data_IF_063749559058
#
_entry.id   IF_063749559058
#
_cell.length_a   1.000
_cell.length_b   1.000
_cell.length_c   1.000
_cell.angle_alpha   90.00
_cell.angle_beta   90.00
_cell.angle_gamma   90.00
#
_symmetry.space_group_name_H-M   'P 1'
#
loop_
_entity.id
_entity.type
_entity.pdbx_description
1 polymer ?
2 polymer ?
3 non-polymer ?
4 water ?
#
# COMPACT_ATOMS: atom_id res chain seq x y z
N UNK A 2 -0.11 -2.92 3.60
CA UNK A 2 1.10 -2.62 4.38
C UNK A 2 0.84 -1.68 5.57
N UNK A 3 1.63 -1.88 6.63
CA UNK A 3 1.56 -1.05 7.84
C UNK A 3 1.74 0.43 7.52
N UNK A 4 2.42 0.69 6.39
CA UNK A 4 2.59 2.06 5.89
C UNK A 4 1.23 2.63 5.48
N UNK A 5 0.49 1.91 4.63
CA UNK A 5 -0.85 2.37 4.26
C UNK A 5 -1.72 2.51 5.50
N UNK A 6 -1.72 1.45 6.30
CA UNK A 6 -2.61 1.39 7.45
C UNK A 6 -2.36 2.55 8.41
N UNK A 7 -1.09 2.87 8.65
CA UNK A 7 -0.75 4.00 9.52
C UNK A 7 -1.26 5.32 8.96
N UNK A 8 -0.99 5.53 7.69
CA UNK A 8 -1.44 6.73 7.00
C UNK A 8 -2.96 6.90 7.10
N UNK A 9 -3.69 5.82 6.86
CA UNK A 9 -5.14 5.82 6.92
C UNK A 9 -5.63 6.24 8.30
N UNK A 10 -4.98 5.68 9.34
CA UNK A 10 -5.26 6.05 10.73
C UNK A 10 -5.01 7.51 10.98
N UNK A 11 -3.83 7.98 10.56
CA UNK A 11 -3.42 9.34 10.82
C UNK A 11 -4.36 10.29 10.11
N UNK A 12 -4.77 9.91 8.90
CA UNK A 12 -5.63 10.77 8.11
C UNK A 12 -6.98 10.92 8.77
N UNK A 13 -7.53 9.81 9.25
CA UNK A 13 -8.83 9.83 9.90
C UNK A 13 -8.79 10.67 11.18
N UNK A 14 -7.61 10.86 11.75
CA UNK A 14 -7.49 11.76 12.88
C UNK A 14 -6.88 13.12 12.52
N UNK A 15 -6.84 13.44 11.22
CA UNK A 15 -6.38 14.74 10.73
C UNK A 15 -5.02 15.15 11.27
N UNK A 16 -4.08 14.22 11.29
CA UNK A 16 -2.77 14.45 11.90
C UNK A 16 -1.66 13.75 11.13
N UNK A 17 -0.43 14.17 11.39
CA UNK A 17 0.76 13.45 10.95
C UNK A 17 0.85 12.11 11.68
N UNK A 18 1.72 11.22 11.22
CA UNK A 18 1.90 9.96 11.93
C UNK A 18 2.52 10.22 13.29
N UNK A 19 2.20 9.33 14.23
CA UNK A 19 2.71 9.39 15.58
C UNK A 19 4.14 8.87 15.59
N UNK A 20 4.93 9.26 16.60
CA UNK A 20 6.31 8.74 16.66
C UNK A 20 6.36 7.22 16.62
N UNK A 21 5.36 6.57 17.21
CA UNK A 21 5.27 5.12 17.24
C UNK A 21 4.96 4.53 15.87
N UNK A 22 4.01 5.16 15.17
CA UNK A 22 3.70 4.75 13.81
C UNK A 22 4.97 4.84 12.96
N UNK A 23 5.62 6.00 13.02
CA UNK A 23 6.86 6.22 12.29
C UNK A 23 7.92 5.16 12.60
N UNK A 24 8.10 4.88 13.89
CA UNK A 24 9.05 3.86 14.33
C UNK A 24 8.66 2.48 13.82
N UNK A 25 7.35 2.23 13.78
CA UNK A 25 6.80 0.98 13.30
C UNK A 25 7.17 0.78 11.83
N UNK A 26 6.93 1.80 11.03
CA UNK A 26 7.34 1.78 9.62
C UNK A 26 8.85 1.55 9.50
N UNK A 27 9.65 2.19 10.36
CA UNK A 27 11.10 2.04 10.34
C UNK A 27 11.52 0.58 10.54
N UNK A 28 10.90 -0.10 11.48
CA UNK A 28 11.19 -1.50 11.71
C UNK A 28 10.63 -2.38 10.62
N UNK A 29 9.65 -1.85 9.89
CA UNK A 29 9.02 -2.60 8.82
C UNK A 29 9.94 -2.67 7.60
N UNK A 30 10.51 -1.54 7.20
CA UNK A 30 11.41 -1.51 6.06
C UNK A 30 12.74 -2.22 6.37
N UNK A 31 13.11 -2.21 7.66
CA UNK A 31 14.27 -2.92 8.14
C UNK A 31 14.13 -4.42 7.91
N UNK A 32 12.92 -4.95 8.08
CA UNK A 32 12.70 -6.39 7.94
C UNK A 32 12.36 -6.76 6.49
N UNK A 33 12.41 -5.77 5.61
CA UNK A 33 12.08 -5.96 4.20
C UNK A 33 12.89 -7.03 3.52
N UNK A 34 14.19 -7.04 3.77
CA UNK A 34 15.09 -8.02 3.19
C UNK A 34 14.67 -9.44 3.54
N UNK A 35 14.41 -9.67 4.82
CA UNK A 35 14.05 -11.00 5.31
C UNK A 35 12.77 -11.51 4.65
N UNK A 36 11.72 -10.67 4.61
CA UNK A 36 10.44 -11.08 4.06
C UNK A 36 10.54 -11.33 2.56
N UNK A 37 11.34 -10.51 1.87
CA UNK A 37 11.58 -10.72 0.45
C UNK A 37 12.20 -12.11 0.20
N UNK A 38 13.19 -12.49 0.98
CA UNK A 38 13.82 -13.82 0.86
C UNK A 38 12.79 -14.95 1.02
N UNK A 39 11.93 -14.84 2.03
CA UNK A 39 10.87 -15.82 2.25
C UNK A 39 9.92 -15.93 1.06
N UNK A 40 9.46 -14.79 0.53
CA UNK A 40 8.61 -14.81 -0.65
C UNK A 40 9.35 -15.44 -1.84
N UNK A 41 10.65 -15.18 -1.93
CA UNK A 41 11.46 -15.63 -3.06
C UNK A 41 11.56 -17.14 -3.09
N UNK A 42 11.75 -17.76 -1.93
CA UNK A 42 11.79 -19.21 -1.83
C UNK A 42 10.46 -19.83 -2.29
N UNK A 43 9.35 -19.27 -1.80
CA UNK A 43 8.02 -19.78 -2.13
C UNK A 43 7.73 -19.59 -3.61
N UNK A 44 8.18 -18.47 -4.16
CA UNK A 44 8.07 -18.22 -5.59
C UNK A 44 8.81 -19.31 -6.35
N UNK A 45 10.10 -19.45 -6.06
CA UNK A 45 10.98 -20.38 -6.77
C UNK A 45 10.53 -21.83 -6.74
N UNK A 46 9.97 -22.26 -5.62
CA UNK A 46 9.51 -23.65 -5.49
C UNK A 46 7.99 -23.81 -5.62
N UNK A 47 7.32 -22.86 -6.25
CA UNK A 47 5.86 -22.87 -6.32
C UNK A 47 5.30 -24.15 -6.95
N UNK A 48 5.90 -24.59 -8.06
CA UNK A 48 5.45 -25.78 -8.77
C UNK A 48 5.51 -27.03 -7.89
N UNK A 49 6.56 -27.16 -7.09
CA UNK A 49 6.68 -28.29 -6.16
C UNK A 49 5.67 -28.21 -5.01
N UNK A 50 5.59 -27.04 -4.39
CA UNK A 50 4.67 -26.81 -3.29
C UNK A 50 3.24 -27.17 -3.70
N UNK A 51 2.83 -26.76 -4.89
CA UNK A 51 1.46 -26.95 -5.29
C UNK A 51 1.24 -28.41 -5.70
N UNK A 52 2.23 -29.02 -6.37
CA UNK A 52 2.09 -30.43 -6.78
C UNK A 52 2.03 -31.40 -5.59
N UNK A 53 2.94 -31.23 -4.65
CA UNK A 53 3.02 -32.13 -3.50
C UNK A 53 1.85 -31.93 -2.57
N UNK A 54 1.46 -30.67 -2.39
CA UNK A 54 0.34 -30.34 -1.53
C UNK A 54 -0.93 -30.91 -2.12
N UNK A 55 -1.05 -30.82 -3.44
CA UNK A 55 -2.18 -31.40 -4.15
C UNK A 55 -2.29 -32.91 -3.94
N UNK A 56 -1.14 -33.60 -4.01
CA UNK A 56 -1.10 -35.03 -3.76
C UNK A 56 -1.49 -35.39 -2.33
N UNK A 57 -0.93 -34.68 -1.36
CA UNK A 57 -1.33 -34.87 0.03
C UNK A 57 -2.83 -34.57 0.20
N UNK A 58 -3.31 -33.52 -0.47
CA UNK A 58 -4.70 -33.12 -0.33
C UNK A 58 -5.62 -34.24 -0.79
N UNK A 59 -5.31 -34.81 -1.94
CA UNK A 59 -6.16 -35.83 -2.53
C UNK A 59 -6.09 -37.16 -1.74
N UNK A 60 -5.06 -37.33 -0.93
CA UNK A 60 -5.02 -38.44 0.02
C UNK A 60 -6.00 -38.20 1.16
N UNK A 61 -6.02 -36.97 1.68
CA UNK A 61 -6.84 -36.67 2.84
C UNK A 61 -8.30 -36.57 2.42
N UNK A 62 -8.52 -36.19 1.16
CA UNK A 62 -9.87 -35.94 0.64
C UNK A 62 -10.11 -36.60 -0.71
N UNK A 63 -10.13 -37.94 -0.74
CA UNK A 63 -10.30 -38.58 -2.04
C UNK A 63 -11.67 -38.31 -2.65
N UNK A 64 -12.65 -37.97 -1.81
CA UNK A 64 -13.98 -37.67 -2.30
C UNK A 64 -13.97 -36.58 -3.39
N UNK A 65 -13.18 -35.52 -3.22
CA UNK A 65 -13.18 -34.45 -4.22
C UNK A 65 -12.64 -34.90 -5.59
N UNK A 66 -11.83 -35.96 -5.64
CA UNK A 66 -11.27 -36.43 -6.92
C UNK A 66 -11.88 -37.76 -7.40
N UNK A 67 -12.88 -38.24 -6.68
CA UNK A 67 -13.62 -39.43 -7.08
C UNK A 67 -14.94 -38.98 -7.70
N UNK A 68 -15.61 -39.87 -8.49
CA UNK A 68 -16.85 -39.44 -9.16
C UNK A 68 -17.83 -38.80 -8.21
N UNK A 69 -18.47 -37.72 -8.64
CA UNK A 69 -19.34 -36.94 -7.77
C UNK A 69 -18.64 -35.79 -7.06
N UNK A 70 -17.31 -35.75 -7.14
CA UNK A 70 -16.54 -34.72 -6.47
C UNK A 70 -16.32 -33.50 -7.32
N UNK A 71 -16.09 -32.36 -6.68
CA UNK A 71 -15.92 -31.11 -7.42
C UNK A 71 -14.69 -31.08 -8.32
N UNK A 72 -13.65 -31.83 -7.95
CA UNK A 72 -12.42 -31.89 -8.76
C UNK A 72 -12.27 -33.25 -9.46
N UNK A 73 -13.37 -33.82 -9.94
CA UNK A 73 -13.28 -35.12 -10.60
C UNK A 73 -12.76 -35.00 -12.04
N UNK A 74 -11.75 -35.81 -12.36
CA UNK A 74 -11.19 -35.79 -13.70
C UNK A 74 -10.01 -34.85 -13.86
N UNK A 75 -9.26 -35.05 -14.94
CA UNK A 75 -8.05 -34.30 -15.22
C UNK A 75 -8.25 -32.78 -15.20
N UNK A 76 -9.25 -32.31 -15.92
CA UNK A 76 -9.45 -30.87 -16.08
C UNK A 76 -9.83 -30.18 -14.77
N UNK A 77 -10.72 -30.81 -14.02
CA UNK A 77 -11.16 -30.28 -12.74
C UNK A 77 -10.06 -30.38 -11.70
N UNK A 78 -9.25 -31.43 -11.77
CA UNK A 78 -8.15 -31.56 -10.85
C UNK A 78 -7.15 -30.44 -11.16
N UNK A 79 -6.96 -30.18 -12.45
CA UNK A 79 -6.01 -29.15 -12.86
C UNK A 79 -6.47 -27.77 -12.42
N UNK A 80 -7.78 -27.49 -12.54
CA UNK A 80 -8.37 -26.24 -12.05
C UNK A 80 -8.19 -26.11 -10.53
N UNK A 81 -8.33 -27.22 -9.82
CA UNK A 81 -8.14 -27.19 -8.37
C UNK A 81 -6.71 -26.75 -8.05
N UNK A 82 -5.74 -27.43 -8.66
CA UNK A 82 -4.33 -27.09 -8.49
C UNK A 82 -4.07 -25.66 -8.92
N UNK A 83 -4.75 -25.23 -9.99
CA UNK A 83 -4.69 -23.84 -10.45
C UNK A 83 -5.07 -22.89 -9.32
N UNK A 84 -6.15 -23.22 -8.61
CA UNK A 84 -6.60 -22.42 -7.49
C UNK A 84 -5.59 -22.40 -6.35
N UNK A 85 -4.99 -23.55 -6.08
CA UNK A 85 -3.98 -23.64 -5.04
C UNK A 85 -2.81 -22.74 -5.37
N UNK A 86 -2.40 -22.78 -6.64
CA UNK A 86 -1.32 -21.91 -7.08
C UNK A 86 -1.69 -20.45 -6.89
N UNK A 87 -2.95 -20.11 -7.18
CA UNK A 87 -3.47 -18.76 -6.90
C UNK A 87 -3.17 -18.36 -5.46
N UNK A 88 -3.52 -19.22 -4.51
CA UNK A 88 -3.38 -18.84 -3.11
C UNK A 88 -1.92 -18.80 -2.63
N UNK A 89 -1.08 -19.69 -3.18
CA UNK A 89 0.34 -19.62 -2.88
C UNK A 89 0.84 -18.26 -3.35
N UNK A 90 0.42 -17.86 -4.55
CA UNK A 90 0.83 -16.58 -5.10
C UNK A 90 0.42 -15.43 -4.17
N UNK A 91 -0.85 -15.39 -3.79
CA UNK A 91 -1.34 -14.34 -2.91
C UNK A 91 -0.58 -14.31 -1.60
N UNK A 92 -0.18 -15.48 -1.12
CA UNK A 92 0.51 -15.55 0.15
C UNK A 92 1.88 -14.85 0.03
N UNK A 93 2.57 -15.03 -1.10
CA UNK A 93 3.86 -14.35 -1.30
C UNK A 93 3.63 -12.82 -1.32
N UNK A 94 2.49 -12.39 -1.85
CA UNK A 94 2.14 -10.98 -1.80
C UNK A 94 2.09 -10.51 -0.37
N UNK A 95 1.36 -11.25 0.46
CA UNK A 95 1.18 -10.89 1.85
C UNK A 95 2.49 -10.82 2.61
N UNK A 96 3.37 -11.77 2.30
CA UNK A 96 4.66 -11.85 2.96
C UNK A 96 5.49 -10.56 2.74
N UNK A 97 5.58 -10.08 1.50
CA UNK A 97 6.39 -8.89 1.26
C UNK A 97 5.75 -7.67 1.90
N UNK A 98 4.40 -7.64 1.91
CA UNK A 98 3.67 -6.49 2.45
C UNK A 98 3.65 -6.49 3.98
N UNK A 99 3.86 -7.64 4.61
CA UNK A 99 3.97 -7.69 6.05
C UNK A 99 2.66 -8.04 6.73
N UNK A 100 1.57 -8.13 5.96
CA UNK A 100 0.27 -8.54 6.52
C UNK A 100 -0.61 -9.28 5.53
N UNK A 101 -1.77 -9.71 5.98
CA UNK A 101 -2.65 -10.54 5.16
C UNK A 101 -3.57 -9.77 4.22
N UNK A 102 -3.45 -8.44 4.19
CA UNK A 102 -4.41 -7.63 3.44
C UNK A 102 -4.50 -7.97 1.93
N UNK A 103 -3.35 -8.11 1.23
CA UNK A 103 -3.51 -8.43 -0.19
C UNK A 103 -4.17 -9.81 -0.40
N UNK A 104 -3.96 -10.71 0.56
CA UNK A 104 -4.64 -12.00 0.50
C UNK A 104 -6.15 -11.81 0.61
N UNK A 105 -6.57 -11.07 1.63
CA UNK A 105 -7.98 -10.71 1.82
C UNK A 105 -8.61 -10.06 0.59
N UNK A 106 -8.00 -8.99 0.10
CA UNK A 106 -8.62 -8.18 -0.95
C UNK A 106 -8.71 -8.90 -2.28
N UNK A 107 -7.72 -9.74 -2.57
CA UNK A 107 -7.70 -10.50 -3.81
C UNK A 107 -8.44 -11.85 -3.67
N UNK A 108 -8.27 -12.55 -2.56
CA UNK A 108 -8.76 -13.93 -2.48
C UNK A 108 -9.70 -14.39 -1.39
N UNK A 109 -10.10 -13.53 -0.47
CA UNK A 109 -10.98 -13.98 0.62
C UNK A 109 -12.31 -13.26 0.65
N UNK A 110 -12.34 -12.01 0.21
CA UNK A 110 -13.60 -11.27 0.26
C UNK A 110 -14.58 -11.91 -0.73
N UNK A 111 -15.67 -12.45 -0.19
CA UNK A 111 -16.66 -13.13 -0.98
C UNK A 111 -16.25 -14.51 -1.48
N UNK A 112 -15.16 -15.07 -0.94
CA UNK A 112 -14.70 -16.36 -1.40
C UNK A 112 -15.78 -17.44 -1.16
N UNK A 113 -16.58 -17.25 -0.11
CA UNK A 113 -17.63 -18.18 0.27
C UNK A 113 -18.72 -18.24 -0.79
N UNK A 114 -19.16 -17.06 -1.25
CA UNK A 114 -20.17 -16.98 -2.28
C UNK A 114 -19.69 -17.61 -3.59
N UNK A 115 -18.44 -17.38 -3.95
CA UNK A 115 -17.86 -17.95 -5.17
C UNK A 115 -17.85 -19.48 -5.12
N UNK A 116 -17.25 -20.03 -4.07
CA UNK A 116 -17.10 -21.47 -3.98
C UNK A 116 -18.43 -22.20 -3.73
N UNK A 117 -19.36 -21.52 -3.05
CA UNK A 117 -20.68 -22.12 -2.83
C UNK A 117 -21.38 -22.30 -4.16
N UNK A 118 -21.40 -21.21 -4.92
CA UNK A 118 -21.91 -21.20 -6.27
C UNK A 118 -21.35 -22.37 -7.10
N UNK A 119 -20.03 -22.54 -7.07
CA UNK A 119 -19.38 -23.56 -7.86
C UNK A 119 -19.62 -24.96 -7.30
N UNK A 120 -20.05 -25.03 -6.03
CA UNK A 120 -20.23 -26.31 -5.36
C UNK A 120 -18.92 -26.92 -4.89
N UNK A 121 -17.89 -26.08 -4.81
CA UNK A 121 -16.59 -26.51 -4.29
C UNK A 121 -16.60 -26.60 -2.77
N UNK A 122 -16.19 -27.75 -2.22
CA UNK A 122 -16.21 -27.93 -0.77
C UNK A 122 -15.16 -27.05 -0.09
N UNK A 123 -15.60 -25.98 0.58
CA UNK A 123 -14.67 -25.01 1.15
C UNK A 123 -13.71 -25.58 2.21
N UNK A 124 -14.19 -26.45 3.11
CA UNK A 124 -13.23 -27.08 4.04
C UNK A 124 -12.10 -27.83 3.33
N UNK A 125 -12.36 -28.35 2.14
CA UNK A 125 -11.34 -29.11 1.44
C UNK A 125 -10.32 -28.14 0.85
N UNK A 126 -10.78 -26.92 0.59
CA UNK A 126 -9.89 -25.87 0.11
C UNK A 126 -8.96 -25.42 1.23
N UNK A 127 -9.54 -25.28 2.43
CA UNK A 127 -8.76 -24.93 3.62
C UNK A 127 -7.68 -25.97 3.81
N UNK A 128 -8.09 -27.23 3.75
CA UNK A 128 -7.16 -28.34 3.87
C UNK A 128 -6.03 -28.22 2.86
N UNK A 129 -6.35 -27.81 1.62
CA UNK A 129 -5.34 -27.67 0.58
C UNK A 129 -4.27 -26.65 0.95
N UNK A 130 -4.70 -25.60 1.63
CA UNK A 130 -3.77 -24.57 2.10
C UNK A 130 -2.89 -25.11 3.22
N UNK A 131 -3.49 -25.87 4.14
CA UNK A 131 -2.73 -26.57 5.17
C UNK A 131 -1.63 -27.39 4.51
N UNK A 132 -1.99 -28.09 3.44
CA UNK A 132 -1.06 -28.96 2.76
C UNK A 132 0.08 -28.15 2.16
N UNK A 133 -0.25 -27.02 1.55
CA UNK A 133 0.79 -26.15 1.01
C UNK A 133 1.69 -25.59 2.12
N UNK A 134 1.07 -25.25 3.24
CA UNK A 134 1.80 -24.76 4.41
C UNK A 134 2.85 -25.77 4.83
N UNK A 135 2.44 -27.03 4.89
CA UNK A 135 3.29 -28.14 5.30
C UNK A 135 4.51 -28.23 4.38
N UNK A 136 4.28 -28.32 3.08
CA UNK A 136 5.35 -28.41 2.10
C UNK A 136 6.25 -27.18 2.07
N UNK A 137 5.64 -26.01 2.12
CA UNK A 137 6.37 -24.75 2.10
C UNK A 137 7.29 -24.64 3.30
N UNK A 138 6.76 -24.93 4.49
CA UNK A 138 7.51 -24.77 5.74
C UNK A 138 8.85 -25.52 5.75
N UNK A 139 8.86 -26.72 5.16
CA UNK A 139 10.06 -27.53 5.09
C UNK A 139 11.18 -26.88 4.28
N UNK A 140 10.85 -26.00 3.36
CA UNK A 140 11.89 -25.35 2.55
C UNK A 140 12.45 -24.10 3.22
N UNK A 141 12.07 -23.88 4.47
CA UNK A 141 12.44 -22.64 5.17
C UNK A 141 13.08 -22.96 6.52
N UNK A 142 13.85 -22.00 7.01
CA UNK A 142 14.39 -22.04 8.37
C UNK A 142 13.27 -22.05 9.40
N UNK A 143 13.57 -22.51 10.61
CA UNK A 143 12.59 -22.52 11.70
C UNK A 143 12.04 -21.14 11.95
N UNK A 144 12.89 -20.14 11.82
CA UNK A 144 12.52 -18.73 11.96
C UNK A 144 11.53 -18.32 10.89
N UNK A 145 11.93 -18.50 9.63
CA UNK A 145 11.11 -18.10 8.47
C UNK A 145 9.83 -18.91 8.35
N UNK A 146 9.90 -20.21 8.69
CA UNK A 146 8.70 -21.05 8.68
C UNK A 146 7.67 -20.53 9.68
N UNK A 147 8.15 -20.10 10.83
CA UNK A 147 7.28 -19.56 11.87
C UNK A 147 6.62 -18.30 11.34
N UNK A 148 7.42 -17.38 10.81
CA UNK A 148 6.89 -16.15 10.26
C UNK A 148 5.90 -16.40 9.12
N UNK A 149 6.22 -17.34 8.24
CA UNK A 149 5.34 -17.62 7.11
C UNK A 149 4.06 -18.32 7.55
N UNK A 150 4.12 -18.95 8.72
CA UNK A 150 3.00 -19.75 9.20
C UNK A 150 1.76 -18.91 9.34
N UNK A 151 1.93 -17.67 9.79
CA UNK A 151 0.77 -16.83 10.12
C UNK A 151 -0.05 -16.51 8.87
N UNK A 152 0.61 -16.44 7.72
CA UNK A 152 -0.09 -16.17 6.46
C UNK A 152 -0.93 -17.38 6.00
N UNK A 153 -0.33 -18.57 6.01
CA UNK A 153 -1.08 -19.79 5.69
C UNK A 153 -2.25 -19.99 6.67
N UNK A 154 -1.98 -19.87 7.96
CA UNK A 154 -3.00 -20.07 8.99
C UNK A 154 -4.18 -19.12 8.80
N UNK A 155 -3.90 -17.88 8.43
CA UNK A 155 -4.98 -16.88 8.29
C UNK A 155 -5.93 -17.30 7.19
N UNK A 156 -5.37 -17.73 6.07
CA UNK A 156 -6.16 -18.25 4.95
C UNK A 156 -7.05 -19.42 5.37
N UNK A 157 -6.46 -20.34 6.13
CA UNK A 157 -7.15 -21.53 6.61
C UNK A 157 -8.30 -21.18 7.55
N UNK A 158 -8.06 -20.20 8.43
CA UNK A 158 -9.05 -19.81 9.42
C UNK A 158 -10.11 -18.89 8.85
N UNK A 159 -9.81 -18.30 7.70
CA UNK A 159 -10.76 -17.46 7.00
C UNK A 159 -11.53 -18.23 5.91
N UNK A 160 -11.08 -19.44 5.54
CA UNK A 160 -11.83 -20.33 4.64
C UNK A 160 -13.06 -20.84 5.32
N UNK A 161 -14.13 -20.05 5.26
CA UNK A 161 -15.39 -20.40 5.92
C UNK A 161 -16.57 -20.40 4.94
N UNK B 1 -6.09 3.68 -1.25
CA UNK B 1 -4.77 4.13 -1.68
C UNK B 1 -3.81 2.96 -1.81
N UNK B 2 -2.70 3.18 -2.52
CA UNK B 2 -1.60 2.24 -2.53
C UNK B 2 -0.38 2.90 -1.94
N UNK B 3 0.54 2.09 -1.46
CA UNK B 3 1.89 2.54 -1.20
C UNK B 3 2.73 1.87 -2.27
N UNK B 4 4.04 2.11 -2.24
CA UNK B 4 4.94 1.58 -3.28
C UNK B 4 4.90 0.04 -3.34
N UNK B 5 4.70 -0.61 -2.19
CA UNK B 5 4.66 -2.06 -2.13
C UNK B 5 3.39 -2.64 -2.73
N UNK B 6 2.25 -2.13 -2.28
CA UNK B 6 0.97 -2.68 -2.74
C UNK B 6 0.72 -2.32 -4.20
N UNK B 7 1.29 -1.22 -4.67
CA UNK B 7 1.21 -0.90 -6.10
C UNK B 7 1.88 -1.99 -6.92
N UNK B 8 3.10 -2.38 -6.53
CA UNK B 8 3.82 -3.43 -7.24
C UNK B 8 3.03 -4.73 -7.25
N UNK B 9 2.46 -5.08 -6.10
CA UNK B 9 1.61 -6.26 -5.97
C UNK B 9 0.47 -6.25 -6.99
N UNK B 10 -0.32 -5.17 -7.04
CA UNK B 10 -1.44 -5.09 -7.96
C UNK B 10 -0.99 -5.22 -9.43
N UNK B 11 0.20 -4.70 -9.75
CA UNK B 11 0.76 -4.79 -11.10
C UNK B 11 1.04 -6.24 -11.48
N UNK B 12 1.59 -7.01 -10.53
CA UNK B 12 1.87 -8.43 -10.72
C UNK B 12 0.59 -9.26 -10.65
N UNK B 13 -0.34 -8.87 -9.79
CA UNK B 13 -1.64 -9.52 -9.68
C UNK B 13 -2.47 -9.40 -10.95
N UNK B 14 -2.53 -8.18 -11.49
CA UNK B 14 -3.23 -7.93 -12.74
C UNK B 14 -2.76 -8.88 -13.85
N UNK B 15 -1.46 -9.20 -13.83
CA UNK B 15 -0.90 -10.15 -14.77
C UNK B 15 -0.93 -11.61 -14.25
N UNK B 16 -1.40 -11.83 -13.03
CA UNK B 16 -1.45 -13.18 -12.47
C UNK B 16 -0.08 -13.80 -12.27
N UNK B 17 0.90 -12.94 -12.03
CA UNK B 17 2.27 -13.38 -11.93
C UNK B 17 2.82 -13.31 -10.51
N UNK B 18 3.70 -14.24 -10.16
CA UNK B 18 4.47 -14.06 -8.95
C UNK B 18 5.37 -12.85 -9.12
N UNK B 19 6.03 -12.44 -8.04
CA UNK B 19 6.94 -11.30 -8.13
C UNK B 19 8.25 -11.71 -8.81
N UNK B 20 8.57 -11.04 -9.91
CA UNK B 20 9.78 -11.37 -10.65
C UNK B 20 10.93 -10.44 -10.25
N UNK B 21 11.98 -10.39 -11.06
CA UNK B 21 13.17 -9.65 -10.73
C UNK B 21 12.91 -8.17 -10.61
N UNK B 22 12.27 -7.57 -11.62
CA UNK B 22 11.89 -6.16 -11.58
C UNK B 22 11.03 -5.80 -10.37
N UNK B 23 10.03 -6.62 -10.08
CA UNK B 23 9.12 -6.34 -8.97
C UNK B 23 9.86 -6.37 -7.64
N UNK B 24 10.70 -7.39 -7.48
CA UNK B 24 11.51 -7.57 -6.29
C UNK B 24 12.51 -6.44 -6.10
N UNK B 25 13.01 -5.97 -7.23
CA UNK B 25 13.98 -4.90 -7.19
C UNK B 25 13.32 -3.58 -6.78
N UNK B 26 12.11 -3.32 -7.27
CA UNK B 26 11.36 -2.12 -6.87
C UNK B 26 11.05 -2.13 -5.38
N UNK B 27 10.61 -3.28 -4.86
CA UNK B 27 10.36 -3.43 -3.42
C UNK B 27 11.60 -3.13 -2.60
N UNK B 28 12.73 -3.68 -3.03
CA UNK B 28 14.03 -3.43 -2.41
C UNK B 28 14.37 -1.94 -2.40
N UNK B 29 14.20 -1.29 -3.55
CA UNK B 29 14.42 0.15 -3.69
C UNK B 29 13.65 0.90 -2.62
N UNK B 30 12.40 0.50 -2.43
CA UNK B 30 11.54 1.19 -1.51
C UNK B 30 12.01 1.02 -0.07
N UNK B 31 12.26 -0.23 0.33
CA UNK B 31 12.73 -0.50 1.68
C UNK B 31 14.02 0.29 1.99
N UNK B 32 14.92 0.35 1.01
CA UNK B 32 16.19 1.08 1.19
C UNK B 32 16.00 2.58 1.35
N UNK B 33 14.87 3.10 0.88
CA UNK B 33 14.54 4.50 1.03
C UNK B 33 13.69 4.73 2.28
N UNK B 34 13.32 3.63 2.93
CA UNK B 34 12.43 3.68 4.07
C UNK B 34 12.81 4.69 5.14
N UNK B 35 14.01 4.54 5.71
CA UNK B 35 14.43 5.40 6.81
C UNK B 35 14.55 6.88 6.46
N UNK B 36 14.97 7.18 5.23
CA UNK B 36 15.10 8.56 4.82
C UNK B 36 13.71 9.19 4.76
N UNK B 37 12.73 8.41 4.32
CA UNK B 37 11.32 8.83 4.28
C UNK B 37 10.76 9.15 5.67
N UNK B 38 11.01 8.27 6.63
CA UNK B 38 10.55 8.50 8.00
C UNK B 38 11.24 9.74 8.58
N UNK B 39 12.53 9.87 8.36
CA UNK B 39 13.29 10.97 8.92
C UNK B 39 12.76 12.30 8.40
N UNK B 40 12.50 12.37 7.09
CA UNK B 40 11.98 13.59 6.49
C UNK B 40 10.56 13.92 6.98
N UNK B 41 9.77 12.88 7.22
CA UNK B 41 8.41 13.02 7.71
C UNK B 41 8.43 13.53 9.15
N UNK B 42 9.46 13.13 9.89
CA UNK B 42 9.58 13.58 11.27
C UNK B 42 9.90 15.06 11.31
N UNK B 43 10.78 15.47 10.40
CA UNK B 43 11.20 16.86 10.30
C UNK B 43 10.07 17.79 9.88
N UNK B 44 9.32 17.38 8.86
CA UNK B 44 8.17 18.14 8.34
C UNK B 44 7.06 18.23 9.36
N UNK B 45 6.75 17.12 10.03
CA UNK B 45 5.78 17.16 11.12
C UNK B 45 6.15 18.21 12.19
N UNK B 46 7.45 18.33 12.40
CA UNK B 46 7.99 19.10 13.50
C UNK B 46 7.95 20.58 13.16
N UNK B 47 7.98 20.93 11.87
CA UNK B 47 7.91 22.31 11.48
C UNK B 47 6.69 22.67 10.67
N UNK B 48 5.60 21.88 10.79
CA UNK B 48 4.51 22.04 9.83
C UNK B 48 3.91 23.44 9.82
N UNK B 49 3.76 24.03 11.00
CA UNK B 49 3.21 25.39 11.07
C UNK B 49 4.11 26.42 10.37
N UNK B 50 5.41 26.34 10.60
CA UNK B 50 6.32 27.36 10.06
C UNK B 50 6.54 27.25 8.55
N UNK B 51 6.47 26.01 8.04
CA UNK B 51 6.59 25.77 6.61
C UNK B 51 5.48 26.50 5.86
N UNK B 52 4.26 26.40 6.37
CA UNK B 52 3.10 27.08 5.78
C UNK B 52 3.21 28.60 6.03
N UNK B 53 3.61 28.98 7.24
CA UNK B 53 3.85 30.39 7.54
C UNK B 53 4.83 31.04 6.56
N UNK B 54 5.92 30.35 6.26
CA UNK B 54 6.92 30.89 5.35
C UNK B 54 6.42 30.93 3.92
N UNK B 55 5.75 29.86 3.53
CA UNK B 55 5.21 29.73 2.19
C UNK B 55 4.16 30.79 1.89
N UNK B 56 3.40 31.18 2.92
CA UNK B 56 2.37 32.20 2.76
C UNK B 56 2.99 33.59 2.61
N UNK B 57 3.90 33.92 3.53
CA UNK B 57 4.64 35.19 3.50
C UNK B 57 5.32 35.41 2.16
N UNK B 58 5.87 34.33 1.62
CA UNK B 58 6.66 34.36 0.39
C UNK B 58 5.82 34.57 -0.86
N UNK B 59 4.56 34.13 -0.84
CA UNK B 59 3.80 34.06 -2.10
C UNK B 59 2.45 34.75 -2.08
N UNK B 60 1.84 34.91 -0.90
CA UNK B 60 0.48 35.48 -0.85
C UNK B 60 0.33 36.87 -0.16
N UNK B 61 1.05 37.12 0.94
CA UNK B 61 0.84 38.33 1.75
C UNK B 61 1.14 39.64 1.05
N UNK B 62 0.54 40.69 1.59
CA UNK B 62 0.71 42.07 1.10
C UNK B 62 0.48 42.14 -0.41
N UNK B 63 -0.58 41.46 -0.84
CA UNK B 63 -1.03 41.49 -2.23
C UNK B 63 -2.52 41.80 -2.28
N UNK B 64 -3.07 41.82 -3.49
CA UNK B 64 -4.51 41.99 -3.68
C UNK B 64 -5.27 40.83 -3.04
N UNK B 65 -4.65 39.65 -2.98
CA UNK B 65 -5.31 38.46 -2.44
C UNK B 65 -5.79 38.68 -1.01
N UNK B 66 -4.95 39.32 -0.20
CA UNK B 66 -5.27 39.51 1.22
C UNK B 66 -5.97 40.84 1.50
N UNK B 67 -6.16 41.67 0.48
CA UNK B 67 -6.87 42.95 0.66
C UNK B 67 -8.36 42.79 0.41
N UNK B 68 -9.17 43.74 0.88
CA UNK B 68 -10.60 43.70 0.60
C UNK B 68 -10.90 43.44 -0.87
N UNK B 69 -11.64 42.37 -1.14
CA UNK B 69 -11.92 41.95 -2.50
C UNK B 69 -11.07 40.78 -2.97
N UNK B 70 -10.03 40.45 -2.23
CA UNK B 70 -9.25 39.26 -2.55
C UNK B 70 -9.84 37.99 -1.96
N UNK B 72 -8.35 35.81 -0.13
CA UNK B 72 -7.87 35.60 1.24
C UNK B 72 -8.38 36.68 2.21
N UNK B 73 -9.28 37.54 1.74
CA UNK B 73 -9.82 38.58 2.62
C UNK B 73 -10.95 38.01 3.48
N UNK B 74 -11.09 38.59 4.68
CA UNK B 74 -11.88 38.09 5.82
C UNK B 74 -11.07 37.01 6.51
N UNK B 75 -11.05 37.02 7.84
CA UNK B 75 -10.30 36.03 8.59
C UNK B 75 -10.73 34.57 8.29
N UNK B 76 -12.02 34.36 8.01
CA UNK B 76 -12.52 33.02 7.65
C UNK B 76 -11.85 32.47 6.39
N UNK B 77 -11.65 33.34 5.40
CA UNK B 77 -11.00 32.92 4.16
C UNK B 77 -9.48 32.80 4.31
N UNK B 78 -8.89 33.62 5.17
CA UNK B 78 -7.48 33.49 5.46
C UNK B 78 -7.22 32.13 6.11
N UNK B 79 -8.01 31.81 7.12
CA UNK B 79 -7.90 30.53 7.81
C UNK B 79 -8.14 29.35 6.87
N UNK B 80 -9.19 29.45 6.06
CA UNK B 80 -9.48 28.44 5.04
C UNK B 80 -8.26 28.16 4.17
N UNK B 81 -7.61 29.23 3.74
CA UNK B 81 -6.51 29.11 2.80
C UNK B 81 -5.32 28.42 3.41
N UNK B 82 -4.93 28.84 4.61
CA UNK B 82 -3.76 28.22 5.23
C UNK B 82 -4.16 26.84 5.73
N UNK B 83 -5.45 26.61 5.93
CA UNK B 83 -5.93 25.26 6.24
C UNK B 83 -5.75 24.34 5.04
N UNK B 84 -6.02 24.87 3.84
CA UNK B 84 -5.75 24.10 2.62
C UNK B 84 -4.27 23.76 2.54
N UNK B 85 -3.41 24.72 2.91
CA UNK B 85 -1.99 24.50 2.85
C UNK B 85 -1.52 23.42 3.84
N UNK B 86 -2.07 23.41 5.05
CA UNK B 86 -1.77 22.35 6.01
C UNK B 86 -2.11 20.99 5.38
N UNK B 87 -3.30 20.91 4.75
CA UNK B 87 -3.75 19.73 4.02
C UNK B 87 -2.73 19.29 3.00
N UNK B 88 -2.37 20.19 2.09
CA UNK B 88 -1.46 19.84 1.01
C UNK B 88 -0.12 19.34 1.56
N UNK B 89 0.33 19.96 2.66
CA UNK B 89 1.59 19.56 3.28
C UNK B 89 1.48 18.18 3.93
N UNK B 90 0.37 17.95 4.62
CA UNK B 90 0.20 16.71 5.36
C UNK B 90 0.00 15.51 4.41
N UNK B 91 -0.76 15.71 3.33
CA UNK B 91 -0.95 14.62 2.39
C UNK B 91 0.27 14.43 1.50
N UNK B 92 0.96 15.52 1.18
CA UNK B 92 2.22 15.39 0.46
C UNK B 92 3.16 14.51 1.28
N UNK B 93 3.19 14.75 2.59
CA UNK B 93 4.00 13.98 3.51
C UNK B 93 3.58 12.49 3.53
N UNK B 94 2.26 12.24 3.53
CA UNK B 94 1.73 10.87 3.43
C UNK B 94 2.24 10.19 2.16
N UNK B 95 2.01 10.86 1.03
CA UNK B 95 2.38 10.34 -0.28
C UNK B 95 3.87 10.03 -0.31
N UNK B 96 4.65 10.88 0.35
CA UNK B 96 6.10 10.70 0.39
C UNK B 96 6.48 9.45 1.16
N UNK B 97 5.91 9.29 2.36
CA UNK B 97 6.09 8.07 3.14
C UNK B 97 5.71 6.83 2.32
N UNK B 98 4.58 6.91 1.65
CA UNK B 98 4.03 5.79 0.90
C UNK B 98 4.80 5.50 -0.38
N UNK B 99 5.56 6.49 -0.84
CA UNK B 99 6.24 6.41 -2.12
C UNK B 99 5.28 6.18 -3.26
N UNK B 100 4.08 6.78 -3.18
CA UNK B 100 3.04 6.63 -4.19
C UNK B 100 2.01 7.75 -4.04
N UNK B 101 1.57 8.34 -5.16
CA UNK B 101 0.67 9.49 -5.08
C UNK B 101 -0.84 9.16 -5.04
N UNK B 102 -1.22 7.88 -5.05
CA UNK B 102 -2.64 7.50 -5.13
C UNK B 102 -3.51 8.10 -4.03
N UNK B 103 -2.91 8.43 -2.89
CA UNK B 103 -3.68 9.04 -1.82
C UNK B 103 -4.08 10.49 -2.19
N UNK B 104 -3.27 11.14 -3.03
CA UNK B 104 -3.56 12.48 -3.51
C UNK B 104 -4.77 12.48 -4.45
N UNK B 105 -4.82 11.51 -5.34
CA UNK B 105 -5.96 11.37 -6.24
C UNK B 105 -7.23 11.03 -5.44
N UNK B 106 -7.06 10.08 -4.53
CA UNK B 106 -8.15 9.60 -3.69
C UNK B 106 -8.76 10.63 -2.72
N UNK B 107 -7.94 11.31 -1.92
CA UNK B 107 -8.52 12.10 -0.84
C UNK B 107 -8.26 13.59 -0.94
N UNK B 108 -7.46 14.01 -1.91
CA UNK B 108 -7.13 15.42 -2.07
C UNK B 108 -7.72 15.99 -3.34
N UNK B 109 -7.40 15.37 -4.48
CA UNK B 109 -7.71 15.96 -5.78
C UNK B 109 -9.12 15.68 -6.30
N UNK B 110 -9.86 14.80 -5.64
CA UNK B 110 -11.15 14.38 -6.19
C UNK B 110 -12.17 15.52 -6.18
N UNK B 111 -12.45 16.06 -7.36
CA UNK B 111 -13.43 17.12 -7.49
C UNK B 111 -12.98 18.45 -6.90
N UNK B 112 -11.67 18.57 -6.66
CA UNK B 112 -11.10 19.75 -6.02
C UNK B 112 -11.10 20.93 -6.97
N UNK B 113 -10.62 20.69 -8.19
CA UNK B 113 -10.56 21.70 -9.23
C UNK B 113 -11.93 22.33 -9.46
N UNK B 114 -12.95 21.49 -9.43
CA UNK B 114 -14.32 21.95 -9.69
C UNK B 114 -14.82 22.79 -8.53
N UNK B 115 -14.51 22.34 -7.32
CA UNK B 115 -14.84 23.08 -6.11
C UNK B 115 -14.22 24.48 -6.09
N UNK B 116 -12.92 24.54 -6.36
CA UNK B 116 -12.21 25.81 -6.39
C UNK B 116 -12.81 26.80 -7.38
N UNK B 117 -13.17 26.31 -8.58
CA UNK B 117 -13.84 27.15 -9.56
C UNK B 117 -15.17 27.67 -9.02
N UNK B 118 -15.90 26.79 -8.38
CA UNK B 118 -17.23 27.06 -7.85
C UNK B 118 -17.24 28.20 -6.83
N UNK B 119 -16.25 28.23 -5.93
CA UNK B 119 -16.19 29.22 -4.87
C UNK B 119 -15.41 30.48 -5.26
N UNK B 120 -14.62 30.40 -6.31
CA UNK B 120 -13.82 31.52 -6.76
C UNK B 120 -12.40 31.46 -6.23
N UNK B 121 -11.98 30.28 -5.79
CA UNK B 121 -10.62 30.12 -5.29
C UNK B 121 -9.66 30.22 -6.47
N UNK B 122 -8.70 31.15 -6.38
CA UNK B 122 -7.71 31.37 -7.44
C UNK B 122 -6.74 30.19 -7.49
N UNK B 123 -6.76 29.47 -8.60
CA UNK B 123 -5.97 28.25 -8.73
C UNK B 123 -4.49 28.56 -8.91
N UNK B 124 -4.21 29.53 -9.78
CA UNK B 124 -2.84 29.93 -10.06
C UNK B 124 -2.14 30.39 -8.81
N UNK B 125 -2.83 31.21 -8.02
CA UNK B 125 -2.30 31.73 -6.77
C UNK B 125 -2.05 30.59 -5.77
N UNK B 126 -3.01 29.67 -5.68
CA UNK B 126 -2.90 28.47 -4.83
C UNK B 126 -1.65 27.67 -5.16
N UNK B 127 -1.41 27.50 -6.46
CA UNK B 127 -0.25 26.76 -6.94
C UNK B 127 1.06 27.47 -6.65
N UNK B 128 1.09 28.80 -6.77
CA UNK B 128 2.28 29.56 -6.37
C UNK B 128 2.63 29.26 -4.91
N UNK B 129 1.60 29.18 -4.07
CA UNK B 129 1.79 28.94 -2.65
C UNK B 129 2.40 27.55 -2.42
N UNK B 130 1.83 26.55 -3.09
CA UNK B 130 2.32 25.17 -2.97
C UNK B 130 3.76 25.08 -3.44
N UNK B 131 4.05 25.68 -4.59
CA UNK B 131 5.41 25.68 -5.12
C UNK B 131 6.38 26.39 -4.17
N UNK B 132 5.89 27.37 -3.44
CA UNK B 132 6.69 28.06 -2.41
C UNK B 132 6.96 27.13 -1.23
N UNK B 133 5.92 26.39 -0.85
CA UNK B 133 6.01 25.42 0.22
C UNK B 133 7.02 24.32 -0.09
N UNK B 134 7.12 24.02 -1.39
CA UNK B 134 8.07 23.02 -1.88
C UNK B 134 9.50 23.47 -1.59
N UNK B 135 9.77 24.73 -1.96
CA UNK B 135 11.09 25.34 -1.72
C UNK B 135 11.42 25.44 -0.24
N UNK B 136 10.45 25.89 0.54
CA UNK B 136 10.63 25.93 1.98
C UNK B 136 10.89 24.53 2.55
N UNK B 137 10.12 23.54 2.08
CA UNK B 137 10.30 22.18 2.57
C UNK B 137 11.67 21.65 2.19
N UNK B 138 12.03 21.77 0.91
CA UNK B 138 13.34 21.35 0.43
C UNK B 138 14.49 21.87 1.29
N UNK B 139 14.49 23.19 1.54
CA UNK B 139 15.49 23.84 2.39
C UNK B 139 15.64 23.12 3.72
N UNK B 140 14.49 22.70 4.24
CA UNK B 140 14.39 22.08 5.53
C UNK B 140 14.80 20.60 5.57
N UNK B 141 14.36 19.80 4.60
CA UNK B 141 14.56 18.35 4.68
C UNK B 141 15.75 17.83 3.88
N UNK B 142 16.42 18.74 3.17
CA UNK B 142 17.56 18.35 2.35
C UNK B 142 17.17 18.14 0.90
N UNK B 143 18.18 17.90 0.07
CA UNK B 143 17.97 17.81 -1.38
C UNK B 143 17.22 16.55 -1.81
N UNK B 144 17.60 15.40 -1.28
CA UNK B 144 17.01 14.13 -1.71
C UNK B 144 15.55 13.98 -1.31
N UNK B 145 15.26 14.28 -0.04
CA UNK B 145 13.90 14.23 0.47
C UNK B 145 13.09 15.34 -0.18
N UNK B 146 13.74 16.49 -0.34
CA UNK B 146 13.12 17.65 -0.95
C UNK B 146 12.69 17.36 -2.37
N UNK B 147 13.54 16.67 -3.12
CA UNK B 147 13.16 16.22 -4.45
C UNK B 147 11.92 15.32 -4.39
N UNK B 148 11.93 14.35 -3.46
CA UNK B 148 10.80 13.42 -3.38
C UNK B 148 9.52 14.16 -2.96
N UNK B 149 9.57 14.93 -1.86
CA UNK B 149 8.44 15.78 -1.49
C UNK B 149 7.94 16.59 -2.70
N UNK B 150 8.90 17.08 -3.49
CA UNK B 150 8.59 17.83 -4.68
C UNK B 150 7.72 17.08 -5.66
N UNK B 151 7.98 15.77 -5.83
CA UNK B 151 7.15 14.94 -6.69
C UNK B 151 5.65 15.12 -6.39
N UNK B 152 5.32 15.19 -5.10
CA UNK B 152 3.94 15.17 -4.66
C UNK B 152 3.30 16.55 -4.60
N UNK B 153 4.10 17.56 -4.23
CA UNK B 153 3.68 18.95 -4.34
C UNK B 153 3.29 19.21 -5.79
N UNK B 154 4.11 18.71 -6.71
CA UNK B 154 3.88 18.93 -8.13
C UNK B 154 2.65 18.17 -8.58
N UNK B 155 2.49 16.98 -8.03
CA UNK B 155 1.38 16.13 -8.39
C UNK B 155 0.09 16.86 -8.06
N UNK B 156 0.07 17.51 -6.90
CA UNK B 156 -1.10 18.25 -6.47
C UNK B 156 -1.39 19.40 -7.43
N UNK B 157 -0.34 20.15 -7.76
CA UNK B 157 -0.47 21.30 -8.65
C UNK B 157 -1.07 20.92 -10.01
N UNK B 158 -0.53 19.86 -10.60
CA UNK B 158 -1.04 19.37 -11.87
C UNK B 158 -2.52 19.00 -11.80
N UNK B 159 -2.96 18.54 -10.63
CA UNK B 159 -4.34 18.10 -10.48
C UNK B 159 -5.26 19.29 -10.42
N UNK B 160 -4.70 20.44 -10.08
CA UNK B 160 -5.46 21.68 -9.88
C UNK B 160 -5.75 22.42 -11.19
N UNK B 161 -4.98 22.07 -12.21
CA UNK B 161 -5.10 22.69 -13.53
C UNK B 161 -5.77 21.71 -14.52
#
# INVERSE_FOLDING_TARGET
>A
MSIVTKSIVNADAEARYLSPGELDRIKGFVTSGERRLRIAQVLTESRERIVKQAGDQLFQKRPDVVSPGGNAYGEEMTATCLRDMDYYLRLITYGVVAGDVTPIEEIGLVGVREMYNSLGTPIPAVAEAVRCMKSVASSLLSGEDAAEAASYFDYVVGAMQ
>B
MQDAITAVINSSDVQGKYLDGSAMEKLKAYFQTGELRVRAATTISANAAEIVKDAVAKSLLYSDITRPGGXMYTTRRYAACIRDLDYYLRYSTYAMLAGDPSILDERVLNGLKETYNSLGVPVGATVQAIQAMKEVTATLVGADAGKEMGVYFDYICSGLS
#
